data_IF_621872506031
#
_entry.id   IF_621872506031
#
_cell.length_a   1.000
_cell.length_b   1.000
_cell.length_c   1.000
_cell.angle_alpha   90.00
_cell.angle_beta   90.00
_cell.angle_gamma   90.00
#
_symmetry.space_group_name_H-M   'P 1'
#
loop_
_entity.id
_entity.type
_entity.pdbx_description
1 polymer ?
#
# COMPACT_ATOMS: atom_id res chain seq x y z
N UNK A 1 -6.22 -35.57 25.99
CA UNK A 1 -6.08 -34.70 26.29
C UNK A 1 -6.36 -33.14 25.68
N UNK A 2 -7.31 -32.37 25.96
CA UNK A 2 -7.82 -30.94 25.40
C UNK A 2 -6.19 -30.20 24.72
N UNK A 3 -6.02 -29.73 23.68
CA UNK A 3 -6.10 -27.99 23.50
C UNK A 3 -6.79 -27.61 22.25
N UNK A 4 -7.99 -27.21 22.95
CA UNK A 4 -8.84 -25.99 22.60
C UNK A 4 -7.85 -24.82 21.74
N UNK A 5 -8.08 -24.47 20.23
CA UNK A 5 -7.87 -23.50 19.59
C UNK A 5 -8.82 -22.80 18.83
N UNK A 6 -9.95 -22.09 18.94
CA UNK A 6 -10.60 -21.26 18.54
C UNK A 6 -10.20 -20.48 17.67
N UNK A 7 -10.30 -21.26 16.41
CA UNK A 7 -9.48 -20.60 14.95
C UNK A 7 -11.25 -19.47 14.02
N UNK A 8 -10.84 -18.46 14.23
CA UNK A 8 -11.87 -17.60 13.95
C UNK A 8 -11.32 -16.95 12.78
N UNK A 9 -12.13 -17.51 11.64
CA UNK A 9 -12.34 -16.69 10.24
C UNK A 9 -11.03 -15.45 9.68
N UNK A 10 -9.85 -16.02 9.95
CA UNK A 10 -8.79 -15.82 8.62
C UNK A 10 -8.14 -16.70 8.28
N UNK A 11 -7.49 -16.40 7.19
CA UNK A 11 -6.73 -16.87 6.53
C UNK A 11 -5.32 -16.88 7.04
N UNK A 12 -4.69 -17.87 7.25
CA UNK A 12 -3.19 -18.18 8.25
C UNK A 12 -2.77 -18.26 6.90
N UNK A 13 -1.32 -17.39 7.20
CA UNK A 13 0.23 -17.09 6.49
C UNK A 13 0.88 -18.03 7.38
N UNK A 14 1.57 -19.37 6.49
CA UNK A 14 2.51 -20.29 7.01
C UNK A 14 3.63 -20.09 6.36
N UNK A 15 4.93 -19.71 7.28
CA UNK A 15 5.85 -19.73 6.53
C UNK A 15 7.00 -21.15 6.97
N UNK A 16 7.45 -21.97 5.64
CA UNK A 16 8.38 -22.93 6.13
C UNK A 16 9.82 -22.63 6.31
N UNK A 17 10.75 -23.68 6.73
CA UNK A 17 11.70 -23.48 7.27
C UNK A 17 12.78 -22.97 6.09
N UNK A 18 12.67 -22.76 4.79
CA UNK A 18 13.15 -22.56 3.48
C UNK A 18 13.22 -20.90 3.19
N UNK A 19 12.68 -20.08 3.74
CA UNK A 19 12.68 -18.69 4.05
C UNK A 19 11.66 -18.17 2.71
N UNK A 20 10.81 -19.24 1.89
CA UNK A 20 9.87 -18.84 1.44
C UNK A 20 8.29 -18.59 1.69
N UNK A 21 7.62 -17.84 1.90
CA UNK A 21 6.15 -17.22 2.23
C UNK A 21 4.92 -17.96 0.99
N UNK A 22 3.88 -18.67 1.73
CA UNK A 22 2.73 -19.47 0.98
C UNK A 22 1.48 -19.21 1.54
N UNK A 23 0.58 -18.83 0.78
CA UNK A 23 -0.50 -18.57 1.57
C UNK A 23 -1.85 -19.91 0.67
N UNK A 24 -2.11 -20.67 1.79
CA UNK A 24 -3.30 -21.55 1.33
C UNK A 24 -4.01 -21.46 1.68
N UNK A 25 -5.35 -21.85 0.58
CA UNK A 25 -7.02 -21.70 0.87
C UNK A 25 -7.39 -22.75 1.16
N UNK A 26 -9.26 -22.58 1.68
CA UNK A 26 -9.23 -23.82 1.75
C UNK A 26 -10.29 -24.79 1.06
N UNK A 27 -10.39 -26.21 0.61
CA UNK A 27 -10.46 -26.77 0.16
C UNK A 27 -12.09 -26.91 0.24
N UNK A 28 -13.01 -26.78 -0.76
CA UNK A 28 -14.26 -27.24 -0.72
C UNK A 28 -15.37 -28.37 -1.18
N UNK A 29 -15.95 -29.09 -0.97
CA UNK A 29 -17.11 -30.02 -1.10
C UNK A 29 -18.02 -29.55 -0.08
N UNK A 30 -19.10 -29.37 -0.83
CA UNK A 30 -20.44 -29.59 0.55
C UNK A 30 -21.65 -28.26 0.04
N UNK A 31 -22.87 -29.27 -0.48
CA UNK A 31 -24.01 -27.97 -1.09
C UNK A 31 -24.60 -27.01 0.06
N UNK A 32 -24.80 -26.17 -0.66
CA UNK A 32 -25.85 -25.35 0.51
C UNK A 32 -26.12 -23.91 -0.26
N UNK A 33 -27.22 -22.99 -0.54
CA UNK A 33 -27.77 -21.83 -0.68
C UNK A 33 -27.20 -20.71 -0.13
N UNK A 34 -26.40 -19.56 -0.86
CA UNK A 34 -27.11 -18.67 -1.12
C UNK A 34 -25.53 -17.55 -1.68
N UNK A 35 -25.41 -17.26 -2.36
CA UNK A 35 -23.78 -16.62 -2.95
C UNK A 35 -23.94 -14.99 -2.60
N UNK A 36 -23.02 -14.36 -1.61
CA UNK A 36 -22.30 -13.33 -1.43
C UNK A 36 -20.99 -13.43 -0.78
N UNK A 37 -20.13 -14.09 -1.24
CA UNK A 37 -18.49 -14.34 -1.53
C UNK A 37 -18.05 -14.68 -2.71
N UNK A 38 -17.87 -13.30 -3.43
CA UNK A 38 -17.01 -13.49 -4.50
C UNK A 38 -15.56 -14.73 -3.93
N UNK A 39 -15.73 -15.60 -4.18
CA UNK A 39 -14.18 -16.65 -4.70
C UNK A 39 -13.65 -15.76 -5.21
N UNK A 40 -12.83 -14.46 -4.79
CA UNK A 40 -11.78 -13.83 -5.52
C UNK A 40 -10.71 -14.84 -6.00
N UNK A 41 -10.96 -15.76 -7.15
CA UNK A 41 -9.78 -16.28 -8.14
C UNK A 41 -8.46 -15.96 -7.58
N UNK A 42 -7.48 -16.19 -7.77
CA UNK A 42 -6.11 -16.30 -7.58
C UNK A 42 -5.89 -14.23 -7.92
N UNK A 43 -5.68 -14.30 -6.59
CA UNK A 43 -5.77 -13.02 -6.47
C UNK A 43 -5.60 -11.91 -7.17
N UNK A 44 -7.04 -11.05 -7.75
CA UNK A 44 -7.07 -10.02 -8.95
C UNK A 44 -5.90 -9.14 -8.97
N UNK A 45 -5.32 -8.54 -9.79
CA UNK A 45 -4.25 -7.40 -10.46
C UNK A 45 -4.75 -6.65 -9.50
N UNK A 46 -3.82 -5.20 -9.23
CA UNK A 46 -3.97 -4.45 -8.73
C UNK A 46 -4.53 -3.97 -7.30
N UNK A 47 -4.73 -5.12 -6.25
CA UNK A 47 -4.86 -5.35 -5.24
C UNK A 47 -4.10 -4.60 -4.07
N UNK A 48 -4.69 -3.59 -3.42
CA UNK A 48 -3.15 -3.25 -2.28
C UNK A 48 -2.93 -4.09 -1.00
N UNK A 49 -1.50 -3.85 -0.76
CA UNK A 49 -0.79 -4.86 -0.20
C UNK A 49 -0.36 -4.44 0.89
N UNK A 50 -0.86 -4.90 2.07
CA UNK A 50 -0.23 -3.58 3.24
C UNK A 50 0.01 -4.63 4.25
N UNK A 51 1.08 -3.71 5.42
CA UNK A 51 1.41 -4.75 6.49
C UNK A 51 0.93 -3.99 7.37
N UNK A 52 0.77 -4.67 9.03
CA UNK A 52 0.35 -3.57 10.06
C UNK A 52 1.32 -2.01 10.32
N UNK A 53 2.18 -2.08 9.99
CA UNK A 53 3.24 -0.67 10.01
C UNK A 53 2.93 -0.22 8.82
N UNK A 54 2.32 -0.27 7.84
CA UNK A 54 2.01 0.61 6.78
C UNK A 54 1.45 0.31 4.98
N UNK A 55 1.41 0.70 4.15
CA UNK A 55 1.03 0.12 3.04
C UNK A 55 2.56 -0.15 2.48
N UNK A 56 2.83 -1.46 1.80
CA UNK A 56 3.90 -1.90 0.43
C UNK A 56 3.50 -1.43 -0.48
N UNK A 57 2.66 -1.86 -1.23
CA UNK A 57 2.51 -1.41 -2.96
C UNK A 57 0.86 -2.37 -3.07
N UNK A 58 0.91 -2.66 -4.49
CA UNK A 58 -0.10 -3.39 -4.84
C UNK A 58 -0.06 -4.30 -5.40
N UNK A 59 -0.78 -5.24 -6.05
CA UNK A 59 -0.28 -6.89 -7.12
C UNK A 59 -0.41 -6.28 -7.95
N UNK A 60 0.50 -6.75 -8.99
CA UNK A 60 1.05 -6.63 -10.56
C UNK A 60 0.57 -8.23 -11.06
N UNK A 61 1.82 -8.44 -11.74
CA UNK A 61 1.52 -9.99 -12.16
C UNK A 61 0.84 -11.09 -11.68
N UNK A 62 -0.38 -11.51 -11.58
CA UNK A 62 -0.76 -12.56 -10.48
C UNK A 62 -0.72 -13.91 -11.50
N UNK A 63 0.12 -15.41 -10.90
CA UNK A 63 0.39 -16.06 -11.46
C UNK A 63 -0.68 -17.41 -10.65
N UNK A 64 -0.45 -18.17 -11.04
CA UNK A 64 -1.36 -19.26 -10.11
C UNK A 64 -1.33 -19.58 -9.01
N UNK A 65 0.00 -19.79 -8.51
CA UNK A 65 0.62 -19.83 -7.01
C UNK A 65 1.21 -18.98 -6.34
N UNK A 66 1.63 -17.61 -7.57
CA UNK A 66 2.78 -16.37 -7.01
C UNK A 66 2.12 -15.43 -7.46
N UNK A 67 2.02 -13.96 -6.48
CA UNK A 67 2.07 -12.80 -7.15
C UNK A 67 2.84 -12.28 -7.12
N UNK A 68 3.12 -11.53 -7.71
CA UNK A 68 4.19 -10.16 -8.11
C UNK A 68 3.85 -8.96 -7.38
N UNK A 69 4.91 -8.06 -6.52
CA UNK A 69 3.65 -7.21 -5.69
C UNK A 69 4.89 -5.72 -6.56
N UNK A 70 4.07 -4.96 -6.89
CA UNK A 70 4.53 -3.64 -7.33
C UNK A 70 4.87 -2.37 -6.08
N UNK A 71 6.35 -2.37 -5.65
CA UNK A 71 6.02 -1.41 -4.49
C UNK A 71 5.70 0.14 -4.69
N UNK A 72 5.38 0.87 -3.27
CA UNK A 72 5.13 1.72 -3.68
C UNK A 72 6.28 2.75 -3.38
N UNK A 73 7.73 2.11 -3.71
CA UNK A 73 9.07 2.84 -4.57
C UNK A 73 9.23 2.70 -5.79
N UNK A 74 8.13 2.26 -6.61
CA UNK A 74 8.27 2.60 -7.95
C UNK A 74 7.72 3.48 -8.39
N UNK A 75 8.22 3.77 -9.55
CA UNK A 75 7.82 4.77 -10.12
C UNK A 75 6.34 4.40 -10.97
N UNK A 76 6.00 3.85 -11.09
CA UNK A 76 4.65 2.43 -11.51
C UNK A 76 3.52 2.54 -10.65
N UNK A 77 4.29 2.72 -9.42
CA UNK A 77 3.06 3.03 -8.58
C UNK A 77 2.55 4.03 -7.94
N UNK A 78 2.13 4.84 -8.53
CA UNK A 78 0.89 5.85 -8.10
C UNK A 78 0.26 5.47 -7.07
N UNK A 79 0.17 6.24 -5.94
CA UNK A 79 -0.93 6.45 -4.98
C UNK A 79 -1.48 7.88 -4.51
N UNK A 80 -2.67 7.99 -4.60
CA UNK A 80 -3.08 8.93 -4.66
C UNK A 80 -3.46 8.91 -2.67
N UNK A 81 -2.65 10.32 -1.86
CA UNK A 81 -2.53 10.94 -0.69
C UNK A 81 -2.70 12.03 0.00
N UNK A 82 -3.05 11.87 1.05
CA UNK A 82 -3.29 13.36 2.00
C UNK A 82 -2.21 13.67 2.94
N UNK A 83 -2.08 14.28 3.26
CA UNK A 83 -1.12 14.83 4.97
C UNK A 83 -2.38 14.87 5.72
N UNK A 84 -2.66 14.28 7.46
CA UNK A 84 -3.04 14.26 8.06
C UNK A 84 -3.11 15.46 8.94
N UNK A 85 -2.42 16.41 8.63
CA UNK A 85 -2.11 17.75 9.67
C UNK A 85 -2.73 18.95 8.72
N UNK A 86 -2.15 18.68 7.50
CA UNK A 86 -1.89 20.22 6.80
C UNK A 86 -3.36 19.88 5.80
N UNK A 87 -3.92 18.73 5.23
CA UNK A 87 -4.81 18.62 4.25
C UNK A 87 -4.35 18.59 3.22
N UNK A 88 -3.18 18.35 2.82
CA UNK A 88 -2.01 18.69 1.55
C UNK A 88 -2.55 17.44 0.49
N UNK A 89 -3.16 17.58 -0.45
CA UNK A 89 -3.16 16.24 -1.26
C UNK A 89 -2.32 16.23 -2.26
N UNK A 90 -1.83 14.67 -3.10
CA UNK A 90 -1.08 14.82 -3.95
C UNK A 90 -1.47 13.33 -4.18
N UNK A 91 0.11 12.80 -5.21
CA UNK A 91 0.45 11.80 -5.92
C UNK A 91 1.84 11.35 -5.16
N UNK A 92 1.68 10.27 -4.48
CA UNK A 92 2.72 9.51 -3.96
C UNK A 92 3.43 8.30 -5.13
N UNK A 93 4.48 8.79 -5.41
CA UNK A 93 5.33 7.66 -6.37
C UNK A 93 6.46 7.64 -5.83
N UNK A 94 7.63 6.40 -6.11
CA UNK A 94 8.36 5.97 -5.97
C UNK A 94 9.65 7.00 -6.81
N UNK A 95 10.76 7.34 -5.71
CA UNK A 95 11.65 8.47 -6.39
C UNK A 95 12.98 7.15 -6.06
N UNK A 96 14.14 7.49 -6.95
CA UNK A 96 15.38 7.01 -6.53
C UNK A 96 16.40 7.18 -5.68
N UNK A 97 16.71 6.14 -4.60
CA UNK A 97 17.24 7.12 -3.27
C UNK A 97 18.52 7.72 -3.53
N UNK A 98 19.21 8.87 -3.08
CA UNK A 98 19.86 9.87 -3.33
C UNK A 98 20.81 8.64 -2.40
N UNK A 99 20.87 7.57 -1.30
CA UNK A 99 21.63 7.20 -0.67
C UNK A 99 21.52 5.93 -0.53
N UNK A 100 21.81 5.37 -1.87
CA UNK A 100 22.29 3.84 -0.96
C UNK A 100 21.93 2.34 -0.40
N UNK A 101 20.16 3.04 -0.47
CA UNK A 101 19.68 1.94 0.17
C UNK A 101 18.21 2.22 0.95
N UNK A 102 17.99 3.14 0.70
CA UNK A 102 16.55 3.95 1.66
C UNK A 102 15.28 3.61 0.83
N UNK A 103 14.37 3.10 0.91
CA UNK A 103 13.36 3.86 -0.38
C UNK A 103 12.48 4.89 0.08
N UNK A 104 12.58 5.45 -0.94
CA UNK A 104 11.99 7.24 -0.30
C UNK A 104 10.81 6.95 -1.64
N UNK A 105 9.83 7.68 -1.30
CA UNK A 105 9.02 8.33 -1.88
C UNK A 105 8.73 9.49 -2.27
N UNK A 106 8.45 10.02 -3.64
CA UNK A 106 8.41 11.49 -3.76
C UNK A 106 6.64 11.61 -3.82
N UNK A 107 6.47 13.04 -2.95
CA UNK A 107 4.69 13.44 -2.80
C UNK A 107 4.69 14.28 -4.13
N UNK A 108 4.63 14.65 -5.39
CA UNK A 108 4.29 15.22 -6.50
C UNK A 108 2.85 15.92 -6.80
N UNK A 109 2.75 16.85 -7.37
CA UNK A 109 1.65 17.67 -7.65
C UNK A 109 0.39 18.53 -6.62
N UNK A 110 1.39 18.70 -5.06
CA UNK A 110 0.69 19.15 -4.19
C UNK A 110 0.70 20.84 -4.95
N UNK A 111 -0.51 21.08 -4.33
CA UNK A 111 -1.08 22.77 -4.53
C UNK A 111 -0.22 23.62 -3.76
N UNK A 112 0.22 24.34 -4.53
CA UNK A 112 1.44 25.98 -4.28
C UNK A 112 1.05 25.92 -2.99
N UNK A 113 0.05 26.56 -2.91
CA UNK A 113 -0.70 27.01 -1.21
C UNK A 113 -0.29 26.21 -0.24
N UNK A 114 -0.39 24.74 -0.83
CA UNK A 114 -1.24 23.94 0.96
C UNK A 114 0.24 24.00 1.43
N UNK A 115 0.25 24.27 2.77
CA UNK A 115 0.92 23.75 4.11
C UNK A 115 1.35 22.34 4.15
N UNK A 116 2.55 21.90 3.76
CA UNK A 116 3.00 20.79 3.91
C UNK A 116 4.32 20.50 4.75
N UNK A 117 4.75 19.82 6.17
CA UNK A 117 5.34 20.26 6.67
C UNK A 117 6.26 19.03 7.51
N UNK A 118 7.41 18.73 7.30
CA UNK A 118 8.22 17.61 7.62
C UNK A 118 7.88 17.39 8.94
N UNK A 119 7.61 15.95 9.31
CA UNK A 119 7.18 14.85 10.38
C UNK A 119 5.70 14.98 10.06
N UNK A 120 4.49 14.93 8.86
CA UNK A 120 3.36 14.97 8.76
C UNK A 120 3.00 13.43 8.60
N UNK A 121 2.02 13.47 8.76
CA UNK A 121 1.60 11.65 8.68
C UNK A 121 1.10 11.54 7.47
N UNK A 122 1.12 10.97 6.01
CA UNK A 122 0.47 10.76 4.98
C UNK A 122 -0.36 9.77 5.23
N UNK A 123 -1.41 9.88 4.84
CA UNK A 123 -2.34 8.37 4.03
C UNK A 123 -3.11 8.84 3.18
N UNK A 124 -3.46 7.55 2.63
CA UNK A 124 -4.41 7.02 1.28
C UNK A 124 -5.66 7.93 1.10
N UNK A 125 -5.89 8.69 -0.11
CA UNK A 125 -7.27 9.09 -0.02
C UNK A 125 -8.39 8.53 -0.77
N UNK A 126 -7.87 6.98 -1.18
CA UNK A 126 -9.13 6.39 -1.81
C UNK A 126 -8.86 6.49 -2.91
N UNK A 127 -9.13 7.62 -3.88
CA UNK A 127 -8.90 8.10 -5.12
C UNK A 127 -7.70 7.63 -6.10
N UNK A 128 -8.84 6.50 -7.29
CA UNK A 128 -8.37 5.93 -8.19
C UNK A 128 -8.68 4.55 -8.04
N UNK A 129 -9.32 4.47 -6.74
CA UNK A 129 -10.16 3.32 -6.57
C UNK A 129 -9.02 1.75 -6.39
N UNK A 130 -7.84 1.78 -6.38
CA UNK A 130 -6.64 0.75 -6.08
C UNK A 130 -6.57 0.67 -4.16
N UNK A 131 -6.09 1.56 -3.82
CA UNK A 131 -5.93 2.04 -2.45
C UNK A 131 -7.32 2.12 -2.01
N UNK A 132 -7.53 1.63 -0.81
CA UNK A 132 -9.26 2.07 0.18
C UNK A 132 -8.61 3.73 0.81
N UNK A 133 -9.47 4.37 1.26
CA UNK A 133 -8.70 5.46 1.99
C UNK A 133 -8.20 5.27 3.32
N UNK A 134 -7.44 6.26 4.14
CA UNK A 134 -7.00 5.58 5.38
C UNK A 134 -6.25 5.18 5.74
N UNK A 135 -5.18 4.20 4.47
CA UNK A 135 -4.06 3.76 4.62
C UNK A 135 -3.21 4.38 5.49
N UNK A 136 -2.00 4.42 6.37
CA UNK A 136 -0.70 5.04 6.71
C UNK A 136 0.21 4.42 5.21
N UNK A 137 0.62 5.67 4.65
CA UNK A 137 1.69 5.32 3.85
C UNK A 137 3.31 5.82 4.70
N UNK A 138 3.12 6.46 5.39
CA UNK A 138 4.41 7.11 5.77
C UNK A 138 4.90 8.77 6.30
N UNK A 139 5.47 9.35 6.62
CA UNK A 139 5.92 10.76 7.55
C UNK A 139 6.69 11.27 5.87
N UNK A 140 6.43 12.63 6.05
CA UNK A 140 7.33 13.77 4.92
C UNK A 140 8.38 13.73 5.70
N UNK A 141 9.63 13.34 5.11
CA UNK A 141 11.12 13.44 5.22
C UNK A 141 11.66 15.04 5.07
N UNK A 142 11.15 15.53 3.79
CA UNK A 142 11.44 16.75 3.02
C UNK A 142 10.15 17.85 3.22
N UNK A 143 10.22 18.38 2.90
CA UNK A 143 8.77 19.51 2.81
C UNK A 143 10.15 20.66 2.09
N UNK A 144 10.33 21.02 0.25
CA UNK A 144 10.78 22.65 0.09
C UNK A 144 9.63 23.75 1.01
N UNK A 145 10.28 24.63 1.40
CA UNK A 145 9.75 26.09 1.78
C UNK A 145 8.70 26.55 0.88
N UNK A 146 7.87 27.26 1.04
CA UNK A 146 6.28 27.99 0.09
C UNK A 146 7.39 28.90 -0.95
N UNK A 147 8.60 29.79 -0.23
CA UNK A 147 9.15 30.60 -0.86
C UNK A 147 10.31 30.25 -1.88
N UNK A 148 10.33 28.73 -2.34
CA UNK A 148 11.52 28.02 -2.63
C UNK A 148 11.13 27.92 -4.56
N UNK A 149 11.88 28.47 -5.24
CA UNK A 149 11.66 28.52 -6.48
C UNK A 149 12.18 27.45 -7.31
N UNK A 150 13.01 26.18 -6.75
CA UNK A 150 12.76 24.99 -7.62
C UNK A 150 11.57 24.20 -7.48
N UNK A 151 10.48 24.76 -7.38
CA UNK A 151 9.45 23.87 -7.68
C UNK A 151 8.94 24.71 -9.00
N UNK A 152 8.34 23.90 -10.63
CA UNK A 152 8.15 24.01 -12.15
C UNK A 152 7.29 25.16 -12.17
N UNK A 153 6.87 26.27 -11.14
CA UNK A 153 6.32 27.11 -11.05
C UNK A 153 4.57 26.75 -10.42
N UNK A 154 4.21 25.62 -11.07
CA UNK A 154 2.97 25.34 -10.72
C UNK A 154 2.48 24.16 -9.59
N UNK A 155 3.41 23.38 -9.42
CA UNK A 155 2.63 22.35 -8.01
C UNK A 155 4.39 22.14 -7.22
N UNK A 156 4.40 22.20 -6.06
CA UNK A 156 4.86 21.43 -5.11
C UNK A 156 5.70 20.17 -4.77
N UNK A 157 6.71 19.60 -4.54
CA UNK A 157 6.89 18.40 -4.27
C UNK A 157 7.73 18.37 -3.08
N UNK A 158 7.60 17.06 -2.50
CA UNK A 158 7.99 16.76 -1.33
C UNK A 158 8.82 15.16 -1.40
N UNK A 159 9.35 15.23 -0.54
CA UNK A 159 10.03 13.53 0.13
C UNK A 159 8.79 12.89 1.56
N UNK A 160 8.89 11.74 1.23
CA UNK A 160 7.99 10.82 2.14
C UNK A 160 8.91 9.45 2.61
N UNK A 161 9.24 9.26 3.55
CA UNK A 161 9.84 8.57 4.38
C UNK A 161 8.67 7.15 3.99
N UNK A 162 8.57 6.11 3.95
CA UNK A 162 7.50 4.61 4.13
C UNK A 162 7.46 4.53 5.40
N UNK A 163 6.20 3.92 6.02
CA UNK A 163 6.55 3.46 7.33
C UNK A 163 6.71 2.24 7.50
N UNK A 164 6.24 1.37 6.06
CA UNK A 164 6.46 0.19 6.06
C UNK A 164 7.94 0.20 5.57
N UNK A 165 8.95 -1.14 6.03
CA UNK A 165 10.11 -1.60 6.01
C UNK A 165 10.01 -1.81 4.79
N UNK A 166 10.33 -1.57 3.65
CA UNK A 166 10.13 -2.07 2.46
C UNK A 166 11.64 -3.27 2.12
N UNK A 167 12.39 -3.42 2.48
CA UNK A 167 13.52 -4.22 3.11
C UNK A 167 13.60 -5.37 3.43
N UNK A 168 12.78 -5.06 4.90
CA UNK A 168 13.05 -6.60 5.35
C UNK A 168 11.32 -6.56 5.26
N UNK A 169 10.72 -7.24 4.39
CA UNK A 169 9.10 -7.96 4.17
C UNK A 169 9.00 -9.18 4.06
N UNK A 170 8.52 -9.72 5.81
CA UNK A 170 8.19 -11.02 5.74
C UNK A 170 6.71 -11.00 5.76
N UNK A 171 5.51 -10.52 6.57
CA UNK A 171 4.52 -10.57 6.62
C UNK A 171 3.64 -9.74 5.89
N UNK A 172 2.90 -9.84 4.80
CA UNK A 172 1.91 -9.20 4.22
C UNK A 172 0.36 -9.77 3.83
N UNK A 173 -0.15 -8.58 3.67
CA UNK A 173 -1.90 -8.58 3.78
C UNK A 173 -2.46 -8.09 2.44
N UNK A 174 -2.92 -8.81 2.02
CA UNK A 174 -3.77 -8.37 0.37
C UNK A 174 -5.04 -7.77 0.89
N UNK A 175 -5.90 -6.93 0.76
CA UNK A 175 -7.18 -6.11 0.75
C UNK A 175 -7.53 -6.62 0.08
N UNK A 176 -8.26 -7.56 0.16
CA UNK A 176 -9.66 -8.35 -0.83
C UNK A 176 -11.09 -7.49 -0.36
N UNK A 177 -11.56 -6.68 -0.58
CA UNK A 177 -12.96 -6.17 -0.50
C UNK A 177 -13.42 -4.73 -0.97
N UNK A 178 -12.83 -4.12 -1.90
CA UNK A 178 -13.36 -2.83 -2.38
C UNK A 178 -13.49 -3.12 -3.94
N UNK A 179 -14.69 -2.37 -4.26
CA UNK A 179 -15.02 -2.51 -5.22
C UNK A 179 -14.42 -1.86 -5.74
N UNK A 180 -13.91 -1.79 -7.39
CA UNK A 180 -13.00 -0.89 -8.03
C UNK A 180 -14.12 -0.04 -8.54
N UNK A 181 -13.51 1.13 -8.24
CA UNK A 181 -14.62 2.01 -8.65
C UNK A 181 -14.98 2.72 -10.50
N UNK A 182 -16.35 2.13 -10.31
CA UNK A 182 -17.02 2.16 -11.47
C UNK A 182 -16.29 3.08 -12.74
N UNK A 183 -15.64 2.62 -13.69
CA UNK A 183 -15.20 3.42 -14.84
C UNK A 183 -16.62 4.19 -15.61
#
# INVERSE_FOLDING_TARGET
MRRTGICGRKTCVCKPRSGRWTICGPKTTGSGRCWRSVISNPTASWQPVVTPRGIVGKTGTVGRTTTRVMLISDENCKVSVLTEGSGARGILLGDTPLNGGVPVCKMTFVTREAKFEVGERVLTTGLGGTFPPNLLVGTVSEAPPLTAEKNSGLYREGQVAPAADLNDLREMFILTGGSPAKK
#
